data_IF_049570027829
#
_entry.id   IF_049570027829
#
_cell.length_a   1.000
_cell.length_b   1.000
_cell.length_c   1.000
_cell.angle_alpha   90.00
_cell.angle_beta   90.00
_cell.angle_gamma   90.00
#
_symmetry.space_group_name_H-M   'P 1'
#
loop_
_entity.id
_entity.type
_entity.pdbx_description
1 polymer ?
#
# COMPACT_ATOMS: atom_id res chain seq x y z
N UNK A 1 18.40 3.75 -8.94
CA UNK A 1 18.49 5.16 -9.02
C UNK A 1 17.74 4.77 -7.45
N UNK A 2 18.76 5.62 -6.33
CA UNK A 2 18.18 5.58 -4.84
C UNK A 2 17.54 7.35 -5.07
N UNK A 3 15.93 6.84 -4.48
CA UNK A 3 15.34 8.54 -4.31
C UNK A 3 15.07 8.66 -3.05
N UNK A 4 15.96 9.18 -2.32
CA UNK A 4 16.21 9.95 -0.89
C UNK A 4 14.35 10.54 -0.52
N UNK A 5 13.71 9.82 0.23
CA UNK A 5 12.22 10.52 1.15
C UNK A 5 13.00 11.32 1.89
N UNK A 6 12.37 12.50 1.64
CA UNK A 6 12.30 13.75 2.64
C UNK A 6 11.85 13.53 3.85
N UNK A 7 12.93 13.27 4.89
CA UNK A 7 12.04 13.45 6.20
C UNK A 7 11.86 14.65 6.88
N UNK A 8 10.50 14.81 7.19
CA UNK A 8 10.08 16.58 7.93
C UNK A 8 10.29 16.30 9.54
N UNK A 9 11.16 16.29 9.93
CA UNK A 9 11.56 16.33 11.00
C UNK A 9 10.79 17.77 12.22
N UNK A 10 10.56 18.19 12.87
CA UNK A 10 10.17 19.65 13.57
C UNK A 10 11.85 19.69 14.35
N UNK A 11 11.96 20.68 13.93
CA UNK A 11 13.45 21.18 14.25
C UNK A 11 13.46 20.99 16.19
N UNK A 12 14.18 20.97 17.05
CA UNK A 12 14.49 21.40 18.16
C UNK A 12 15.67 21.94 18.27
N UNK A 13 15.83 23.61 18.91
CA UNK A 13 17.66 24.44 18.52
C UNK A 13 18.03 23.90 19.54
N UNK A 14 19.26 23.39 19.35
CA UNK A 14 20.28 23.31 20.45
C UNK A 14 21.93 23.78 19.81
N UNK A 15 23.02 24.01 20.46
CA UNK A 15 23.43 25.24 20.17
C UNK A 15 24.79 24.82 19.16
N UNK A 16 25.69 25.77 18.63
CA UNK A 16 26.29 25.81 17.87
C UNK A 16 27.37 24.96 18.56
N UNK A 17 28.55 24.41 17.87
CA UNK A 17 29.61 24.16 17.84
C UNK A 17 30.58 24.76 16.19
N UNK A 18 31.53 25.36 16.22
CA UNK A 18 32.46 25.68 14.73
C UNK A 18 33.81 24.70 14.54
N UNK A 19 33.72 24.61 13.11
CA UNK A 19 35.23 24.38 12.47
C UNK A 19 35.75 22.85 12.78
N UNK A 20 35.98 22.05 11.15
CA UNK A 20 37.42 22.11 10.63
C UNK A 20 37.28 21.68 9.03
N UNK A 21 38.32 22.26 8.56
CA UNK A 21 38.77 22.21 7.03
C UNK A 21 39.08 21.13 6.33
N UNK A 22 39.13 20.39 5.35
CA UNK A 22 39.83 19.77 4.44
C UNK A 22 39.34 19.24 3.12
N UNK A 23 39.65 20.30 2.23
CA UNK A 23 40.55 20.24 0.82
C UNK A 23 40.28 19.27 -0.64
N UNK A 24 39.80 19.41 -1.49
CA UNK A 24 39.75 18.68 -3.09
C UNK A 24 40.63 18.03 -3.36
N UNK A 25 40.73 17.07 -3.97
CA UNK A 25 41.84 16.59 -5.20
C UNK A 25 41.22 16.55 -6.43
N UNK A 26 41.58 16.70 -7.59
CA UNK A 26 40.77 16.61 -9.01
C UNK A 26 41.77 15.18 -9.64
N UNK A 27 41.30 14.51 -10.36
CA UNK A 27 41.24 13.95 -11.71
C UNK A 27 40.49 13.01 -11.90
N UNK A 28 39.80 13.07 -13.23
CA UNK A 28 39.95 12.52 -14.65
C UNK A 28 38.80 12.63 -15.34
N UNK A 29 39.40 13.29 -16.30
CA UNK A 29 38.32 13.80 -17.40
C UNK A 29 38.44 13.04 -18.55
N UNK A 30 37.61 12.23 -18.57
CA UNK A 30 36.86 11.85 -20.12
C UNK A 30 35.42 12.07 -20.60
N UNK A 31 35.74 13.09 -21.91
CA UNK A 31 34.40 13.24 -22.15
C UNK A 31 33.61 12.44 -23.29
N UNK A 32 32.58 12.02 -22.99
CA UNK A 32 31.66 11.84 -23.97
C UNK A 32 29.96 12.30 -23.54
N UNK A 33 30.20 13.31 -25.03
CA UNK A 33 28.66 13.97 -25.31
C UNK A 33 27.79 12.69 -24.91
N UNK A 34 26.43 12.70 -24.24
CA UNK A 34 25.19 12.15 -24.38
C UNK A 34 24.24 12.76 -24.78
N UNK A 35 23.82 12.81 -25.76
CA UNK A 35 22.30 13.67 -26.26
C UNK A 35 21.16 12.67 -25.27
N UNK A 36 20.32 13.38 -24.38
CA UNK A 36 19.23 12.85 -24.12
C UNK A 36 17.97 13.39 -24.48
N UNK A 37 17.42 12.42 -25.15
CA UNK A 37 16.32 12.56 -25.44
C UNK A 37 15.51 11.69 -25.23
N UNK A 38 14.22 11.46 -24.42
CA UNK A 38 13.40 10.17 -23.69
C UNK A 38 13.72 9.33 -23.78
N UNK A 39 13.94 9.88 -22.07
CA UNK A 39 14.27 8.52 -20.95
C UNK A 39 13.33 7.48 -20.98
N UNK A 40 13.55 6.01 -21.29
CA UNK A 40 13.37 5.00 -20.70
C UNK A 40 13.95 3.88 -21.33
N UNK A 41 14.43 2.46 -20.77
CA UNK A 41 14.49 1.47 -21.99
C UNK A 41 13.84 0.97 -21.97
N UNK A 42 13.17 0.55 -23.29
CA UNK A 42 12.31 -0.35 -23.70
C UNK A 42 12.71 -1.71 -24.23
N UNK A 43 11.70 -2.89 -23.28
CA UNK A 43 11.96 -3.78 -23.57
C UNK A 43 11.26 -4.14 -24.76
N UNK A 44 12.36 -4.70 -25.96
CA UNK A 44 12.22 -5.20 -27.33
C UNK A 44 11.75 -6.67 -26.94
N UNK A 45 10.72 -6.61 -26.95
CA UNK A 45 9.71 -8.11 -27.30
C UNK A 45 10.65 -8.45 -28.43
N UNK A 46 11.11 -9.16 -29.02
CA UNK A 46 11.24 -9.57 -30.16
C UNK A 46 11.01 -11.26 -30.17
N UNK A 47 9.58 -11.08 -30.54
CA UNK A 47 8.70 -12.43 -31.41
C UNK A 47 9.49 -13.29 -32.28
N UNK A 48 10.75 -13.85 -32.03
CA UNK A 48 11.06 -14.79 -33.53
C UNK A 48 9.51 -16.09 -33.98
N UNK A 49 8.84 -15.56 -34.71
CA UNK A 49 8.04 -15.92 -35.51
C UNK A 49 8.57 -16.78 -36.22
N UNK A 50 8.43 -17.95 -36.49
CA UNK A 50 8.51 -18.84 -37.78
C UNK A 50 7.79 -20.38 -37.61
N UNK A 51 6.70 -20.80 -38.24
CA UNK A 51 6.11 -22.14 -38.27
C UNK A 51 4.98 -22.34 -38.55
N UNK A 52 4.39 -22.09 -39.79
CA UNK A 52 3.15 -21.90 -40.32
C UNK A 52 2.44 -23.72 -40.00
N UNK A 53 0.94 -23.70 -39.79
CA UNK A 53 0.02 -24.66 -40.56
C UNK A 53 -1.03 -24.38 -40.77
N UNK A 54 -1.74 -24.06 -41.75
CA UNK A 54 -2.75 -23.72 -42.67
C UNK A 54 -3.80 -24.98 -42.49
N UNK A 55 -5.18 -24.86 -41.75
CA UNK A 55 -6.67 -24.65 -42.23
C UNK A 55 -7.20 -26.22 -42.20
N UNK A 56 -8.42 -26.36 -42.92
CA UNK A 56 -9.53 -25.81 -42.60
C UNK A 56 -10.59 -26.36 -41.91
N UNK A 57 -11.70 -25.32 -41.47
CA UNK A 57 -12.90 -25.61 -42.00
C UNK A 57 -14.46 -25.73 -40.90
N UNK A 58 -14.84 -25.29 -40.64
CA UNK A 58 -16.66 -25.46 -40.40
C UNK A 58 -16.48 -24.70 -39.43
N UNK A 59 -18.03 -24.11 -38.90
CA UNK A 59 -19.30 -23.73 -39.67
C UNK A 59 -19.93 -23.16 -38.42
N UNK A 60 -20.60 -21.92 -39.34
CA UNK A 60 -21.92 -21.15 -38.08
C UNK A 60 -22.60 -22.06 -37.33
N UNK A 61 -22.62 -21.07 -35.80
CA UNK A 61 -24.05 -21.40 -35.39
C UNK A 61 -24.49 -19.91 -34.95
N UNK A 62 -25.67 -19.35 -35.48
CA UNK A 62 -26.34 -18.24 -34.79
C UNK A 62 -27.60 -19.08 -33.56
N UNK A 63 -26.98 -18.12 -32.41
CA UNK A 63 -27.84 -18.44 -31.79
C UNK A 63 -27.84 -16.58 -30.49
N UNK A 64 -29.48 -16.48 -30.94
CA UNK A 64 -30.16 -15.32 -30.20
C UNK A 64 -30.41 -15.70 -28.97
N UNK A 65 -29.82 -15.25 -27.75
CA UNK A 65 -30.35 -15.23 -26.85
C UNK A 65 -30.09 -13.87 -25.78
N UNK A 66 -31.40 -13.60 -25.21
CA UNK A 66 -31.29 -12.47 -24.13
C UNK A 66 -30.36 -12.09 -23.39
N UNK A 67 -30.18 -10.97 -23.01
CA UNK A 67 -29.60 -10.30 -21.48
C UNK A 67 -30.72 -10.64 -20.86
N UNK A 68 -30.61 -11.09 -19.53
CA UNK A 68 -31.30 -10.48 -17.93
C UNK A 68 -30.17 -9.49 -17.12
N UNK A 69 -30.66 -8.54 -17.07
CA UNK A 69 -29.77 -7.26 -15.98
C UNK A 69 -29.70 -8.22 -14.72
N UNK A 70 -28.53 -8.42 -14.24
CA UNK A 70 -28.90 -9.01 -12.94
C UNK A 70 -28.28 -7.85 -11.88
N UNK A 71 -28.71 -7.01 -11.41
CA UNK A 71 -28.32 -6.22 -10.22
C UNK A 71 -28.84 -6.89 -8.98
N UNK A 72 -28.27 -7.87 -8.65
CA UNK A 72 -28.47 -8.51 -7.03
C UNK A 72 -27.46 -9.86 -6.94
N UNK A 73 -26.70 -9.84 -5.57
CA UNK A 73 -25.88 -10.61 -4.66
C UNK A 73 -24.59 -9.90 -4.34
N UNK A 74 -24.30 -9.36 -2.95
CA UNK A 74 -23.81 -8.83 -2.83
C UNK A 74 -23.73 -9.05 -1.18
N UNK A 75 -25.11 -9.91 -0.75
CA UNK A 75 -25.38 -10.46 0.65
C UNK A 75 -25.39 -11.53 0.78
N UNK A 76 -23.63 -11.92 1.05
CA UNK A 76 -23.37 -13.10 1.52
C UNK A 76 -21.96 -13.12 2.32
N UNK A 77 -21.69 -11.96 2.94
CA UNK A 77 -20.26 -11.58 3.49
C UNK A 77 -20.67 -11.50 5.05
N UNK A 78 -20.97 -12.45 5.93
CA UNK A 78 -20.44 -12.57 7.18
C UNK A 78 -20.79 -13.92 7.38
N UNK A 79 -19.51 -14.85 7.68
CA UNK A 79 -18.84 -15.80 8.02
C UNK A 79 -17.70 -15.46 8.35
N UNK A 80 -17.27 -15.54 9.95
CA UNK A 80 -16.06 -15.98 10.54
C UNK A 80 -14.80 -15.53 10.45
N UNK A 81 -14.36 -14.51 11.16
CA UNK A 81 -13.58 -13.68 11.13
C UNK A 81 -12.44 -14.01 12.48
N UNK A 82 -12.46 -15.31 12.35
CA UNK A 82 -11.46 -15.99 13.50
C UNK A 82 -9.97 -16.10 13.33
N UNK A 83 -9.33 -16.40 12.11
CA UNK A 83 -8.46 -16.88 12.14
C UNK A 83 -6.91 -16.13 11.88
N UNK A 84 -7.05 -14.69 11.11
CA UNK A 84 -6.13 -13.91 11.19
C UNK A 84 -5.85 -13.47 12.55
N UNK A 85 -5.98 -13.70 14.02
CA UNK A 85 -5.54 -13.38 14.91
C UNK A 85 -4.21 -14.53 14.59
N UNK A 86 -2.77 -13.70 14.82
CA UNK A 86 -1.82 -13.55 15.15
C UNK A 86 -1.64 -14.75 16.85
N UNK A 87 -1.53 -16.30 16.39
CA UNK A 87 -1.56 -16.72 17.62
C UNK A 87 0.00 -16.45 18.07
N UNK A 88 0.14 -15.52 19.32
CA UNK A 88 1.08 -15.16 19.67
C UNK A 88 1.98 -13.41 20.03
N UNK A 89 1.10 -12.63 20.06
CA UNK A 89 0.80 -11.76 20.89
C UNK A 89 -0.12 -10.78 21.42
N UNK A 90 -1.34 -10.70 20.77
CA UNK A 90 -2.47 -9.78 21.25
C UNK A 90 -3.49 -10.73 22.53
N UNK A 91 -2.92 -10.57 23.72
CA UNK A 91 -3.70 -11.15 25.34
C UNK A 91 -3.94 -9.54 25.63
N UNK A 92 -5.01 -8.75 25.35
CA UNK A 92 -5.82 -8.28 26.47
C UNK A 92 -6.62 -6.89 25.94
N UNK A 93 -7.86 -7.44 26.05
CA UNK A 93 -8.91 -6.40 26.85
C UNK A 93 -9.55 -4.68 26.50
N UNK A 94 -10.76 -5.13 25.36
CA UNK A 94 -12.09 -4.35 25.38
C UNK A 94 -12.97 -3.85 26.46
N UNK A 95 -11.90 -2.69 27.61
CA UNK A 95 -12.25 -2.60 28.80
C UNK A 95 -12.50 -1.07 28.70
N UNK A 96 -11.81 0.03 28.16
CA UNK A 96 -11.53 1.06 28.59
C UNK A 96 -12.25 2.28 27.71
N UNK A 97 -13.02 1.61 26.56
CA UNK A 97 -13.56 2.88 25.80
C UNK A 97 -14.59 3.79 26.09
N UNK A 98 -14.92 3.45 27.45
CA UNK A 98 -16.40 4.17 28.03
C UNK A 98 -16.28 4.95 29.23
N UNK A 99 -14.83 5.74 29.31
CA UNK A 99 -15.02 7.36 29.67
C UNK A 99 -14.22 8.15 29.44
N UNK A 100 -14.50 9.43 29.56
CA UNK A 100 -13.99 10.89 29.42
C UNK A 100 -14.30 11.00 27.55
N UNK A 101 -15.25 12.25 27.57
CA UNK A 101 -14.93 13.00 26.51
C UNK A 101 -16.87 13.68 26.80
N UNK A 102 -16.64 14.42 28.02
CA UNK A 102 -17.12 15.82 28.41
C UNK A 102 -16.42 16.48 29.27
N UNK A 103 -16.30 17.91 28.64
CA UNK A 103 -15.56 19.14 28.78
C UNK A 103 -14.17 19.54 28.36
N UNK A 104 -14.39 20.42 27.59
CA UNK A 104 -13.69 21.94 27.45
C UNK A 104 -13.75 22.53 26.09
N UNK A 105 -14.91 23.37 26.67
CA UNK A 105 -14.88 24.72 26.77
C UNK A 105 -14.09 25.28 25.94
N UNK A 106 -14.80 26.71 25.11
CA UNK A 106 -14.53 27.37 24.33
C UNK A 106 -13.16 27.67 24.07
N UNK A 107 -12.39 27.69 22.95
CA UNK A 107 -11.41 28.43 22.71
C UNK A 107 -12.23 29.54 21.18
N UNK A 108 -11.72 31.08 20.96
CA UNK A 108 -12.14 31.28 19.83
C UNK A 108 -11.13 30.87 18.82
N UNK A 109 -11.20 30.53 17.49
CA UNK A 109 -10.88 29.70 16.43
C UNK A 109 -10.64 30.79 15.45
N UNK A 110 -9.41 31.11 15.70
CA UNK A 110 -9.17 31.71 14.11
C UNK A 110 -9.84 31.27 12.76
N UNK A 111 -10.20 31.26 11.78
CA UNK A 111 -10.90 30.53 10.89
C UNK A 111 -9.52 29.84 10.43
N UNK A 112 -9.18 28.56 10.33
CA UNK A 112 -8.30 27.69 9.67
C UNK A 112 -8.29 27.68 8.00
N UNK A 113 -7.69 28.32 7.29
CA UNK A 113 -7.55 28.19 5.78
C UNK A 113 -8.35 26.96 5.74
N UNK A 114 -9.71 27.37 4.37
CA UNK A 114 -10.10 26.38 3.98
C UNK A 114 -9.84 25.35 3.45
N UNK A 115 -9.42 24.22 3.65
CA UNK A 115 -8.70 22.78 3.19
C UNK A 115 -9.15 22.65 2.21
N UNK A 116 -8.36 22.84 1.10
CA UNK A 116 -9.05 22.20 -0.51
C UNK A 116 -9.86 20.34 -0.04
N UNK A 117 -10.89 20.24 -0.95
CA UNK A 117 -11.23 19.13 -0.53
C UNK A 117 -10.43 17.63 -0.55
N UNK A 118 -9.28 17.77 -1.35
CA UNK A 118 -8.55 16.67 -1.27
C UNK A 118 -7.23 16.42 -0.32
N UNK A 119 -7.13 17.87 0.45
CA UNK A 119 -5.89 17.76 1.69
C UNK A 119 -7.24 17.61 2.70
N UNK A 120 -8.51 18.19 3.46
CA UNK A 120 -9.92 17.65 4.08
C UNK A 120 -9.46 16.17 4.36
N UNK A 121 -9.50 15.27 2.82
CA UNK A 121 -9.65 13.92 2.85
C UNK A 121 -8.73 13.06 3.23
N UNK A 122 -7.36 13.67 3.13
CA UNK A 122 -5.80 13.50 3.63
C UNK A 122 -6.39 13.76 5.15
N UNK A 123 -6.51 14.78 5.24
CA UNK A 123 -6.58 15.02 6.87
C UNK A 123 -7.56 14.18 7.61
N UNK A 124 -8.69 13.54 7.53
CA UNK A 124 -9.65 12.43 7.65
C UNK A 124 -8.81 11.40 7.65
N UNK A 125 -7.97 10.79 6.88
CA UNK A 125 -7.48 9.96 6.84
C UNK A 125 -6.16 9.55 7.86
N UNK A 126 -5.54 10.81 8.35
CA UNK A 126 -4.63 10.89 9.28
C UNK A 126 -5.22 11.00 10.50
N UNK A 127 -6.52 11.50 10.54
CA UNK A 127 -6.95 11.63 12.07
C UNK A 127 -7.65 10.11 12.24
N UNK A 128 -7.88 9.41 11.60
CA UNK A 128 -8.36 8.03 11.80
C UNK A 128 -7.15 7.04 12.03
N UNK A 129 -6.08 7.06 11.66
CA UNK A 129 -4.63 6.74 11.51
C UNK A 129 -4.46 7.33 13.24
N UNK A 130 -4.48 7.75 13.62
CA UNK A 130 -4.32 8.44 14.73
C UNK A 130 -5.17 8.15 15.54
N UNK A 131 -6.11 8.09 15.52
CA UNK A 131 -7.23 7.67 16.32
C UNK A 131 -7.68 5.98 16.84
N UNK A 132 -6.77 5.06 15.44
CA UNK A 132 -6.69 3.87 15.79
C UNK A 132 -5.11 3.76 16.38
N UNK A 133 -4.56 4.71 16.79
CA UNK A 133 -3.02 4.02 17.11
C UNK A 133 -2.40 5.19 17.92
N UNK A 134 -3.30 5.50 18.82
CA UNK A 134 -3.06 7.18 19.98
C UNK A 134 -1.69 7.25 20.65
N UNK A 135 -1.10 6.30 20.65
CA UNK A 135 0.23 6.13 21.94
C UNK A 135 1.50 5.62 20.63
N UNK A 136 1.30 5.25 19.66
CA UNK A 136 2.08 5.08 18.71
C UNK A 136 3.13 6.23 18.58
N UNK A 137 4.12 6.47 17.69
CA UNK A 137 4.81 7.44 17.26
C UNK A 137 4.68 7.06 15.75
N UNK A 138 4.36 8.35 14.96
CA UNK A 138 3.69 8.51 13.37
C UNK A 138 4.65 9.58 12.52
N UNK A 139 5.42 8.90 11.51
CA UNK A 139 6.61 9.55 11.23
C UNK A 139 5.95 9.76 9.49
N UNK A 140 5.50 10.74 8.70
CA UNK A 140 4.86 10.98 7.22
C UNK A 140 6.41 11.16 6.81
N UNK A 141 6.88 10.76 4.88
CA UNK A 141 7.20 10.42 4.28
C UNK A 141 6.81 11.58 2.92
N UNK A 142 7.48 12.18 2.45
CA UNK A 142 6.90 13.33 0.98
C UNK A 142 8.01 12.75 -0.15
N UNK A 143 7.66 13.08 -1.06
CA UNK A 143 8.14 13.27 -2.44
C UNK A 143 7.72 14.51 -3.31
N UNK A 144 8.73 15.50 -2.78
CA UNK A 144 8.47 17.19 -3.29
C UNK A 144 8.73 16.74 -4.85
N UNK A 145 9.64 15.84 -5.16
CA UNK A 145 9.48 15.57 -7.05
C UNK A 145 9.37 14.55 -7.06
N UNK A 146 8.54 14.04 -8.42
CA UNK A 146 8.69 13.07 -9.20
C UNK A 146 7.62 12.89 -9.83
N UNK A 147 7.28 11.13 -10.14
CA UNK A 147 6.07 11.13 -10.76
C UNK A 147 4.60 11.27 -10.09
N UNK A 148 4.89 10.89 -9.11
CA UNK A 148 3.93 10.63 -7.38
C UNK A 148 3.42 11.94 -7.51
N UNK A 149 4.05 12.86 -7.29
CA UNK A 149 3.48 14.60 -6.97
C UNK A 149 2.51 15.12 -7.88
N UNK A 150 3.01 14.58 -9.22
CA UNK A 150 2.20 14.99 -10.59
C UNK A 150 0.82 14.19 -10.58
N UNK A 151 0.91 13.24 -10.26
CA UNK A 151 0.05 11.82 -10.38
C UNK A 151 -1.38 12.07 -9.11
N UNK A 152 -0.31 12.09 -7.78
CA UNK A 152 -1.03 12.12 -6.40
C UNK A 152 -0.60 13.23 -5.57
N UNK A 153 -1.26 14.75 -5.79
CA UNK A 153 -0.57 15.90 -5.51
C UNK A 153 -0.17 15.88 -3.69
N UNK A 154 0.64 15.65 -3.43
CA UNK A 154 0.30 16.32 -1.36
C UNK A 154 0.65 14.42 -1.27
N UNK A 155 0.72 13.34 -2.20
CA UNK A 155 0.88 12.22 -1.68
C UNK A 155 1.69 11.65 0.03
N UNK A 156 1.73 11.32 0.84
CA UNK A 156 2.21 10.87 1.87
C UNK A 156 2.51 9.23 2.06
N UNK A 157 3.27 8.67 3.09
CA UNK A 157 3.55 7.41 3.53
C UNK A 157 3.80 7.51 4.89
N UNK A 158 3.22 7.15 5.67
CA UNK A 158 2.86 7.20 7.17
C UNK A 158 3.42 6.20 7.95
N UNK A 159 4.42 6.21 8.53
CA UNK A 159 5.49 4.75 9.47
C UNK A 159 5.15 4.72 10.76
N UNK A 160 4.32 3.94 11.53
CA UNK A 160 3.92 3.66 12.79
C UNK A 160 4.66 3.15 13.35
N UNK A 161 5.41 3.39 14.45
CA UNK A 161 6.39 2.63 15.35
C UNK A 161 5.31 1.49 16.06
N UNK A 162 6.15 0.06 16.21
CA UNK A 162 5.40 -0.75 17.10
C UNK A 162 5.67 -0.08 18.54
N UNK A 163 4.64 -0.61 19.24
CA UNK A 163 4.95 0.22 20.72
C UNK A 163 5.77 -1.11 21.79
N UNK A 164 5.44 -2.40 21.42
CA UNK A 164 6.65 -3.32 21.87
C UNK A 164 7.01 -4.34 20.55
N UNK A 165 8.74 -4.76 20.68
CA UNK A 165 9.25 -4.97 20.14
C UNK A 165 8.97 -6.02 18.74
N UNK A 166 8.04 -7.01 19.65
CA UNK A 166 7.44 -7.72 18.66
C UNK A 166 6.02 -7.90 17.67
N UNK A 167 5.47 -6.58 18.11
CA UNK A 167 4.46 -5.97 17.17
C UNK A 167 5.18 -5.40 15.99
N UNK A 168 4.00 -5.62 14.90
CA UNK A 168 4.77 -5.27 13.26
C UNK A 168 4.94 -3.33 13.40
N UNK A 169 5.65 -2.97 12.62
CA UNK A 169 5.97 -1.75 12.11
C UNK A 169 4.49 -2.11 10.95
N UNK A 170 4.14 -0.08 11.09
CA UNK A 170 2.57 -0.31 10.10
C UNK A 170 3.39 1.00 9.12
N UNK A 171 2.95 1.08 7.75
CA UNK A 171 3.37 1.59 6.67
C UNK A 171 1.98 1.59 6.14
N UNK A 172 0.90 2.98 5.83
CA UNK A 172 -0.20 3.43 5.50
C UNK A 172 0.04 4.31 4.12
N UNK A 173 -0.33 4.22 3.61
CA UNK A 173 -0.62 5.51 1.89
C UNK A 173 -1.72 6.41 2.84
N UNK A 174 -1.19 7.92 2.75
CA UNK A 174 -2.08 9.56 2.92
C UNK A 174 -2.23 9.78 1.48
N UNK A 175 -3.85 9.83 0.51
CA UNK A 175 -3.99 10.30 -0.15
C UNK A 175 -3.45 9.39 -1.73
N UNK A 176 -3.84 8.05 -1.34
CA UNK A 176 -3.69 6.96 -2.66
C UNK A 176 -5.08 7.08 -2.96
N UNK A 177 -6.26 7.48 -2.01
CA UNK A 177 -7.49 7.61 -2.41
C UNK A 177 -7.82 8.64 -2.84
N UNK A 178 -6.68 9.85 -3.61
CA UNK A 178 -6.84 10.74 -4.51
C UNK A 178 -7.12 10.26 -5.74
N UNK A 179 -6.68 9.03 -6.40
CA UNK A 179 -6.46 8.66 -7.71
C UNK A 179 -7.81 8.33 -8.41
N UNK A 180 -9.58 8.42 -7.85
CA UNK A 180 -10.58 8.29 -7.52
C UNK A 180 -11.62 9.71 -7.29
N UNK A 181 -12.36 10.08 -7.57
CA UNK A 181 -13.55 10.84 -7.77
C UNK A 181 -14.64 10.67 -6.34
N UNK A 182 -14.41 9.70 -6.47
CA UNK A 182 -15.61 8.94 -5.29
C UNK A 182 -14.98 8.03 -4.07
N UNK A 183 -15.30 6.90 -3.76
CA UNK A 183 -15.10 5.94 -2.97
C UNK A 183 -13.49 6.38 -3.22
N UNK A 184 -12.39 5.73 -2.52
CA UNK A 184 -10.84 5.90 -2.60
C UNK A 184 -10.58 4.73 -1.88
N UNK A 185 -9.14 4.50 -2.02
CA UNK A 185 -8.68 3.10 -1.38
C UNK A 185 -6.87 3.86 -0.77
N UNK A 186 -6.83 3.33 0.48
CA UNK A 186 -5.53 3.33 1.27
C UNK A 186 -4.95 2.11 1.27
N UNK A 187 -3.70 2.12 1.31
CA UNK A 187 -2.62 0.99 1.51
C UNK A 187 -1.87 0.88 2.92
N UNK A 188 -1.81 -0.32 3.14
CA UNK A 188 -1.10 -0.68 4.24
C UNK A 188 -0.37 -1.99 3.93
N UNK A 189 1.15 -1.49 4.32
CA UNK A 189 1.67 -3.05 4.80
C UNK A 189 2.54 -2.93 5.61
N UNK A 190 2.30 -4.29 6.64
CA UNK A 190 2.66 -5.18 7.96
C UNK A 190 4.00 -5.51 7.81
N UNK A 191 4.94 -4.98 9.00
CA UNK A 191 6.25 -5.24 8.67
C UNK A 191 7.15 -5.82 9.76
N UNK A 192 8.17 -6.65 10.11
CA UNK A 192 8.58 -7.25 11.07
C UNK A 192 9.47 -6.15 11.67
N UNK A 193 9.79 -5.49 10.89
CA UNK A 193 11.43 -4.27 10.76
C UNK A 193 11.34 -3.23 10.08
N UNK A 194 11.97 -2.13 11.17
CA UNK A 194 12.02 -0.75 10.13
C UNK A 194 12.65 -1.04 8.94
N UNK A 195 12.01 -0.86 7.69
CA UNK A 195 12.71 -0.23 6.29
C UNK A 195 12.28 0.68 5.26
N UNK A 196 12.88 1.39 5.25
CA UNK A 196 12.27 2.74 3.89
C UNK A 196 11.81 1.91 2.84
N UNK A 197 12.51 0.63 2.75
CA UNK A 197 11.60 -0.34 1.12
C UNK A 197 10.22 -0.47 0.88
N UNK A 198 9.65 -0.31 2.38
CA UNK A 198 8.40 0.48 2.40
C UNK A 198 7.20 1.50 2.19
N UNK A 199 8.15 2.06 2.05
CA UNK A 199 7.63 3.83 1.94
C UNK A 199 8.13 3.89 0.20
N UNK A 200 8.97 3.01 0.01
CA UNK A 200 8.82 3.13 -1.71
C UNK A 200 7.95 2.27 -2.42
N UNK A 201 7.67 0.91 -1.83
CA UNK A 201 7.12 0.24 -2.29
C UNK A 201 5.67 0.72 -2.22
N UNK A 202 5.14 0.95 -1.07
CA UNK A 202 3.76 1.87 -1.15
C UNK A 202 3.72 3.56 -2.12
N UNK A 203 4.79 4.08 -2.32
CA UNK A 203 4.35 5.07 -3.20
C UNK A 203 4.83 4.15 -4.98
N UNK A 204 4.97 2.88 -5.21
CA UNK A 204 5.23 2.44 -6.58
C UNK A 204 3.63 2.30 -7.02
N UNK A 205 2.92 1.73 -5.60
CA UNK A 205 1.54 1.08 -5.66
C UNK A 205 0.45 1.89 -5.74
N UNK A 206 0.86 3.05 -5.18
CA UNK A 206 -0.15 4.48 -5.41
C UNK A 206 -0.46 4.97 -6.40
N UNK A 207 0.91 4.88 -6.98
CA UNK A 207 1.50 5.34 -8.69
C UNK A 207 0.49 4.78 -9.68
N UNK A 208 0.43 3.85 -9.19
CA UNK A 208 0.29 2.29 -10.40
C UNK A 208 -1.22 1.96 -9.91
N UNK A 209 -1.94 2.61 -8.90
CA UNK A 209 -3.09 2.50 -8.42
C UNK A 209 -3.96 3.90 -8.92
N UNK A 210 -3.39 4.98 -9.12
CA UNK A 210 -3.58 6.06 -10.56
C UNK A 210 -3.60 6.38 -11.26
N UNK A 211 -3.02 5.26 -12.20
CA UNK A 211 -2.59 5.07 -13.76
C UNK A 211 -4.16 3.97 -13.67
N UNK A 212 -4.51 4.96 -14.73
CA UNK A 212 -6.24 4.66 -15.44
C UNK A 212 -6.59 3.30 -15.98
N UNK A 213 -5.06 2.92 -16.34
CA UNK A 213 -5.06 1.14 -17.16
C UNK A 213 -4.65 0.48 -16.04
N UNK A 214 -5.04 0.61 -14.84
CA UNK A 214 -4.43 -0.32 -14.04
C UNK A 214 -5.22 -0.11 -12.46
N UNK A 215 -5.51 -1.25 -12.30
CA UNK A 215 -6.72 -0.95 -10.99
C UNK A 215 -6.01 -2.05 -10.10
N UNK A 216 -5.97 -1.60 -8.66
CA UNK A 216 -5.42 -1.96 -7.81
C UNK A 216 -6.75 -2.05 -6.90
N UNK A 217 -7.47 -3.78 -6.52
CA UNK A 217 -9.04 -3.74 -6.03
C UNK A 217 -8.33 -4.45 -4.76
N UNK A 218 -9.58 -4.83 -3.86
CA UNK A 218 -9.46 -6.79 -3.57
C UNK A 218 -9.18 -7.37 -4.29
N UNK A 219 -8.14 -8.55 -4.11
CA UNK A 219 -8.14 -9.95 -4.19
C UNK A 219 -7.18 -9.85 -5.76
N UNK A 220 -6.73 -8.61 -5.72
CA UNK A 220 -5.59 -8.63 -6.62
C UNK A 220 -4.36 -8.81 -6.15
N UNK A 221 -3.37 -9.33 -6.75
CA UNK A 221 -1.93 -9.61 -6.78
C UNK A 221 -1.29 -8.70 -7.51
N UNK A 222 0.08 -7.95 -7.01
CA UNK A 222 0.59 -7.30 -7.27
C UNK A 222 2.60 -7.65 -7.29
N UNK A 223 2.65 -8.14 -8.72
CA UNK A 223 4.43 -8.49 -8.60
C UNK A 223 5.19 -7.25 -8.16
N UNK A 224 6.03 -7.42 -7.22
CA UNK A 224 7.07 -6.13 -6.90
C UNK A 224 8.41 -6.59 -7.43
N UNK A 225 8.53 -7.20 -8.15
CA UNK A 225 9.66 -7.70 -9.09
C UNK A 225 11.55 -7.63 -8.04
N UNK A 226 11.05 -7.56 -6.38
CA UNK A 226 11.90 -7.77 -5.74
C UNK A 226 11.37 -8.74 -4.56
N UNK A 227 12.19 -9.81 -3.62
CA UNK A 227 12.04 -9.71 -2.11
C UNK A 227 11.28 -8.24 -1.36
N UNK A 228 9.56 -8.81 -0.70
CA UNK A 228 9.06 -7.81 -0.53
C UNK A 228 9.59 -7.06 1.53
N UNK A 229 10.64 -7.58 1.43
CA UNK A 229 11.25 -7.20 2.55
C UNK A 229 12.39 -8.10 2.30
N UNK A 230 14.05 -7.95 2.94
CA UNK A 230 15.35 -8.84 2.86
C UNK A 230 15.39 -9.76 3.52
N UNK A 231 15.93 -10.77 2.41
CA UNK A 231 15.74 -11.98 3.28
C UNK A 231 14.19 -12.90 2.78
N UNK A 232 13.44 -12.22 2.41
CA UNK A 232 11.98 -13.04 2.42
C UNK A 232 12.09 -13.63 1.15
N UNK A 233 11.71 -14.45 0.45
CA UNK A 233 11.15 -15.67 -0.11
C UNK A 233 9.83 -14.91 -1.07
N UNK A 234 8.67 -14.34 -0.18
CA UNK A 234 7.90 -13.47 -1.10
C UNK A 234 8.24 -12.43 -1.62
N UNK A 235 7.56 -12.16 -2.96
CA UNK A 235 7.81 -10.85 -3.65
C UNK A 235 6.72 -10.55 -4.66
N UNK A 236 5.49 -11.02 -4.33
CA UNK A 236 3.91 -10.29 -4.73
C UNK A 236 3.81 -9.70 -3.83
N UNK A 237 2.71 -9.60 -3.81
CA UNK A 237 1.43 -8.74 -2.54
C UNK A 237 0.09 -8.55 -2.89
N UNK A 238 -0.83 -9.46 -2.29
CA UNK A 238 -1.77 -9.66 -2.55
C UNK A 238 -2.97 -8.06 -1.38
N UNK A 239 -3.65 -8.00 -2.47
CA UNK A 239 -4.79 -6.65 -2.10
C UNK A 239 -5.60 -7.43 -1.30
N UNK A 240 -5.72 -7.29 -0.11
CA UNK A 240 -6.34 -7.65 0.92
C UNK A 240 -7.61 -6.79 2.35
N UNK A 241 -8.70 -7.72 2.92
CA UNK A 241 -8.73 -6.56 3.86
C UNK A 241 -7.94 -6.66 5.19
N UNK A 242 -7.83 -5.51 5.89
CA UNK A 242 -7.11 -5.48 7.26
C UNK A 242 -7.11 -6.47 8.34
N UNK A 243 -7.51 -7.55 7.91
CA UNK A 243 -7.66 -9.16 8.66
C UNK A 243 -6.86 -9.05 10.10
N UNK A 244 -5.72 -8.48 10.23
CA UNK A 244 -5.11 -8.26 11.59
C UNK A 244 -6.04 -7.18 12.38
N UNK A 245 -6.55 -6.16 12.21
CA UNK A 245 -6.64 -4.94 12.82
C UNK A 245 -8.30 -4.82 12.59
N UNK A 246 -9.14 -5.34 11.33
CA UNK A 246 -10.48 -5.80 11.95
C UNK A 246 -11.60 -4.43 10.75
N UNK A 247 -12.69 -4.21 10.93
CA UNK A 247 -12.95 -3.25 9.91
C UNK A 247 -12.91 -1.76 10.86
N UNK A 248 -12.22 -1.69 11.94
CA UNK A 248 -11.99 -0.46 12.61
C UNK A 248 -11.33 0.38 11.84
N UNK A 249 -10.18 -0.06 11.50
CA UNK A 249 -9.48 0.42 10.08
C UNK A 249 -9.44 0.52 8.86
N UNK A 250 -10.22 -0.76 8.71
CA UNK A 250 -10.68 -0.53 7.17
C UNK A 250 -11.75 0.92 6.51
N UNK A 251 -12.15 1.08 7.55
CA UNK A 251 -13.30 2.26 7.00
C UNK A 251 -13.40 3.14 7.43
N UNK A 252 -12.48 4.57 6.63
CA UNK A 252 -12.45 5.51 7.29
C UNK A 252 -13.48 6.51 6.53
N UNK A 253 -14.13 7.35 7.55
CA UNK A 253 -15.13 8.46 6.81
C UNK A 253 -14.74 9.76 6.10
N UNK A 254 -14.60 9.83 5.04
CA UNK A 254 -14.17 11.38 4.79
C UNK A 254 -14.89 12.29 4.29
N UNK A 255 -14.52 13.62 4.18
CA UNK A 255 -15.79 14.58 3.46
C UNK A 255 -16.33 14.04 2.14
N UNK A 256 -17.39 13.83 1.98
CA UNK A 256 -17.71 13.44 0.84
C UNK A 256 -17.76 12.24 -0.02
N UNK A 257 -16.87 11.02 1.28
CA UNK A 257 -16.47 9.69 0.33
C UNK A 257 -16.05 8.88 1.40
N UNK A 258 -15.85 7.39 1.05
CA UNK A 258 -15.46 6.52 2.07
C UNK A 258 -14.55 6.35 1.32
N UNK A 259 -13.21 6.05 2.20
CA UNK A 259 -12.16 5.41 2.32
C UNK A 259 -11.72 4.26 3.10
N UNK A 260 -11.79 3.26 1.60
CA UNK A 260 -11.27 1.75 2.61
C UNK A 260 -9.72 1.40 2.60
N UNK A 261 -9.29 1.21 3.36
CA UNK A 261 -7.77 0.75 4.13
C UNK A 261 -7.55 -0.85 3.56
N UNK A 262 -6.83 -1.25 2.48
CA UNK A 262 -6.50 -2.47 2.19
C UNK A 262 -5.42 -2.75 2.28
N UNK A 263 -5.15 -4.19 2.82
CA UNK A 263 -3.71 -4.77 3.35
C UNK A 263 -3.36 -5.32 2.11
N UNK A 264 -1.88 -4.62 1.84
CA UNK A 264 -0.49 -5.64 0.82
C UNK A 264 -0.18 -6.89 1.48
N UNK A 265 -0.68 -7.90 1.57
CA UNK A 265 -0.09 -8.95 2.44
C UNK A 265 0.83 -9.85 1.11
N UNK A 266 2.16 -10.09 1.80
CA UNK A 266 3.21 -10.79 1.12
C UNK A 266 2.30 -12.37 0.80
N UNK A 267 2.59 -12.33 -0.44
CA UNK A 267 2.79 -13.59 -0.58
C UNK A 267 3.68 -14.05 -1.62
N UNK A 268 4.12 -15.41 -1.94
CA UNK A 268 4.96 -15.73 -3.26
C UNK A 268 4.61 -15.97 -4.61
N UNK A 269 5.42 -15.81 -5.54
CA UNK A 269 5.11 -16.33 -6.77
C UNK A 269 4.34 -17.27 -6.95
N UNK A 270 4.70 -18.36 -6.08
CA UNK A 270 4.06 -20.16 -6.13
C UNK A 270 2.28 -19.61 -5.84
N UNK A 271 2.30 -18.59 -4.63
CA UNK A 271 0.88 -18.81 -4.35
C UNK A 271 -0.11 -17.46 -5.20
N UNK A 272 0.49 -16.76 -5.45
CA UNK A 272 -0.12 -15.46 -6.60
C UNK A 272 0.09 -16.28 -7.84
N UNK A 273 -0.20 -17.53 -8.57
CA UNK A 273 -0.32 -18.30 -9.65
C UNK A 273 -1.61 -18.92 -9.20
N UNK A 274 -1.17 -19.58 -8.25
CA UNK A 274 -2.15 -20.36 -7.46
C UNK A 274 -3.65 -19.27 -7.28
N UNK A 275 -3.42 -18.48 -6.40
CA UNK A 275 -4.66 -17.74 -6.42
C UNK A 275 -5.04 -17.47 -8.22
N UNK A 276 -4.79 -17.03 -9.10
CA UNK A 276 -4.72 -16.89 -10.04
C UNK A 276 -5.47 -18.40 -11.14
N UNK A 277 -4.98 -19.40 -10.76
CA UNK A 277 -5.31 -21.07 -11.13
C UNK A 277 -6.69 -21.01 -10.65
N UNK A 278 -6.94 -21.53 -9.22
CA UNK A 278 -7.70 -21.75 -8.05
C UNK A 278 -8.74 -20.77 -7.36
N UNK A 279 -8.75 -19.29 -7.99
CA UNK A 279 -9.57 -18.56 -7.17
C UNK A 279 -8.67 -17.93 -6.05
N UNK A 280 -9.19 -16.47 -5.53
CA UNK A 280 -8.49 -15.82 -4.20
C UNK A 280 -9.26 -16.55 -2.98
N UNK A 281 -10.31 -17.21 -2.89
CA UNK A 281 -10.77 -18.03 -1.91
C UNK A 281 -9.95 -19.59 -1.17
N UNK A 282 -9.99 -19.70 -2.29
CA UNK A 282 -8.73 -20.93 -2.45
C UNK A 282 -7.56 -21.13 -1.78
N UNK A 283 -6.73 -19.36 -2.15
CA UNK A 283 -5.64 -19.46 -1.24
C UNK A 283 -6.12 -18.74 -0.09
N UNK A 284 -6.82 -18.12 0.07
CA UNK A 284 -7.28 -17.49 1.65
C UNK A 284 -7.16 -18.95 2.26
N UNK A 285 -8.21 -19.72 2.39
CA UNK A 285 -8.68 -21.17 3.02
C UNK A 285 -6.96 -21.63 2.69
N UNK A 286 -5.99 -21.67 2.24
CA UNK A 286 -4.77 -22.70 2.56
C UNK A 286 -3.55 -21.56 3.58
N UNK A 287 -3.97 -20.45 3.27
CA UNK A 287 -3.60 -19.69 4.02
C UNK A 287 -3.82 -19.66 5.47
N UNK A 288 -5.32 -19.44 5.98
CA UNK A 288 -5.75 -20.09 7.03
C UNK A 288 -5.79 -21.55 7.40
N UNK A 289 -5.94 -22.65 6.48
CA UNK A 289 -5.53 -23.84 7.03
C UNK A 289 -4.06 -23.89 7.79
N UNK A 290 -2.77 -23.42 7.04
CA UNK A 290 -1.92 -23.71 7.31
C UNK A 290 -1.07 -22.70 8.56
N UNK A 291 -1.76 -21.81 9.16
CA UNK A 291 -1.59 -21.05 10.27
C UNK A 291 -0.25 -19.98 9.86
N UNK A 292 -0.01 -19.99 8.64
CA UNK A 292 1.42 -19.04 8.14
C UNK A 292 1.24 -17.63 8.62
N UNK A 293 2.01 -17.52 9.31
CA UNK A 293 2.50 -16.01 9.76
C UNK A 293 3.23 -15.33 8.00
N UNK A 294 2.09 -14.64 7.98
CA UNK A 294 2.74 -13.98 6.31
C UNK A 294 4.03 -12.92 6.27
N UNK A 295 3.81 -12.31 7.42
CA UNK A 295 4.67 -11.29 7.32
C UNK A 295 6.22 -11.89 7.87
N UNK A 296 6.39 -13.05 8.24
CA UNK A 296 7.70 -13.65 7.85
C UNK A 296 8.32 -13.85 6.81
N UNK A 297 9.58 -13.09 6.92
CA UNK A 297 10.54 -13.22 5.73
C UNK A 297 10.68 -14.60 4.98
N UNK A 298 11.57 -15.68 6.18
CA UNK A 298 11.86 -16.92 5.94
C UNK A 298 10.73 -17.90 5.51
N UNK A 299 9.18 -17.56 5.86
CA UNK A 299 8.04 -18.40 5.63
C UNK A 299 8.21 -19.60 3.98
N UNK A 300 7.86 -20.12 4.02
CA UNK A 300 8.21 -21.15 2.88
C UNK A 300 6.48 -20.76 2.48
N UNK A 301 6.59 -21.00 0.54
CA UNK A 301 5.46 -21.43 0.18
C UNK A 301 4.35 -22.26 1.01
N UNK A 302 2.92 -22.31 0.64
CA UNK A 302 2.21 -22.58 1.43
C UNK A 302 1.62 -24.16 0.02
N UNK A 303 1.77 -23.45 -0.98
CA UNK A 303 1.27 -24.12 -2.10
C UNK A 303 2.57 -25.71 -2.83
#
# INVERSE_FOLDING_TARGET
MAYVAARHCAAVPGPDDSSAHGVCSSSDRRHGTVSVRDGWPRCDFTLANRGDYAGPGRSCYRGRGRSPSSNSRLDGWRRDRAFWQFHGLLSRDDRVQRARTREASRRVTTPSPELTGGEAVREAVRQHLSAFWPDHSHEEFAWPVGPIEGNLPGFRVRRVAPLVPTDPWVYVTVGASGATAGDGLEFLILAPTESDSHVETLAMVANFHADPNHTVSLGRTIEIGRPWTEGAIADHLLVSLPYPYGPALEHCEAPDRHIQVLWLAPITAAEARYASERGLEALEQLLEQSAVDVISPGRPSVV
#
